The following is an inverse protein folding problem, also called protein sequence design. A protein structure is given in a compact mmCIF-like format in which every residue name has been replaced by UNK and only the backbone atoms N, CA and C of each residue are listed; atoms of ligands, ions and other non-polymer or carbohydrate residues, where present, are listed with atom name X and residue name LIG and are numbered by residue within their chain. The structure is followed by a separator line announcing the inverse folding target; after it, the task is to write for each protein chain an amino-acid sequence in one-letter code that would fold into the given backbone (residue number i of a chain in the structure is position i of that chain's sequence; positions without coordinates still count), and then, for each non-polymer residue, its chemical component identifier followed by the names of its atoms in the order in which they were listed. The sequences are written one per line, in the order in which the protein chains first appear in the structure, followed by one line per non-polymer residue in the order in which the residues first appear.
data_IF_791182361111
#
_entry.id   IF_791182361111
#
_cell.length_a   1.000
_cell.length_b   1.000
_cell.length_c   1.000
_cell.angle_alpha   90.00
_cell.angle_beta   90.00
_cell.angle_gamma   90.00
#
_symmetry.space_group_name_H-M   'P 1'
#
loop_
_entity.id
_entity.type
_entity.pdbx_description
1 polymer ?
#
# COMPACT_ATOMS: atom_id res chain seq x y z
N UNK A 1 -11.72 -0.68 2.52
CA UNK A 1 -10.70 -1.84 2.40
C UNK A 1 -10.04 -1.78 4.25
N UNK A 2 -9.91 -3.35 4.17
CA UNK A 2 -9.28 -3.86 5.41
C UNK A 2 -7.53 -4.06 5.58
N UNK A 3 -6.74 -3.26 6.17
CA UNK A 3 -5.49 -3.31 6.17
C UNK A 3 -4.90 -4.39 7.46
N UNK A 4 -4.25 -5.66 7.19
CA UNK A 4 -4.07 -7.04 7.60
C UNK A 4 -3.06 -6.78 8.50
N UNK A 5 -2.07 -5.62 7.72
CA UNK A 5 -0.01 -6.09 8.08
C UNK A 5 0.12 -4.74 8.34
N UNK A 6 -0.78 -3.49 9.36
CA UNK A 6 -0.11 -2.33 9.21
C UNK A 6 1.36 -2.44 10.64
N UNK A 7 1.42 -3.47 11.58
CA UNK A 7 2.18 -3.62 12.23
C UNK A 7 3.92 -3.86 11.35
N UNK A 8 3.81 -4.40 10.19
CA UNK A 8 4.45 -4.53 9.23
C UNK A 8 5.07 -3.33 8.58
N UNK A 9 4.23 -2.24 8.63
CA UNK A 9 4.62 -1.26 7.97
C UNK A 9 5.09 -0.20 9.05
N UNK A 10 4.61 -0.16 10.18
CA UNK A 10 5.05 0.28 11.40
C UNK A 10 6.52 -0.08 11.33
N UNK A 11 6.96 -1.53 11.50
CA UNK A 11 8.17 -1.78 11.94
C UNK A 11 9.60 -1.69 10.79
N UNK A 12 9.10 -1.69 9.47
CA UNK A 12 9.78 -0.91 8.22
C UNK A 12 10.58 0.37 8.81
N UNK A 13 9.18 1.21 8.93
CA UNK A 13 9.27 2.52 9.10
C UNK A 13 10.35 2.79 10.53
N UNK A 14 10.56 1.85 11.09
CA UNK A 14 11.38 1.87 12.54
C UNK A 14 12.84 1.41 12.48
N UNK A 15 12.94 0.39 11.45
CA UNK A 15 14.22 -0.52 11.26
C UNK A 15 15.05 -0.26 10.32
N UNK A 16 14.52 0.60 9.31
CA UNK A 16 15.31 1.13 8.03
C UNK A 16 15.36 3.07 8.25
N UNK A 17 16.36 3.08 8.49
CA UNK A 17 16.91 4.64 8.96
C UNK A 17 17.21 5.39 7.96
N UNK A 18 17.41 4.27 6.12
CA UNK A 18 17.96 4.66 5.09
C UNK A 18 16.92 4.64 4.38
N UNK A 19 15.25 4.80 4.23
CA UNK A 19 14.09 4.87 3.74
C UNK A 19 13.26 5.99 4.42
N UNK A 20 14.20 6.98 4.88
CA UNK A 20 12.91 7.80 5.36
C UNK A 20 12.45 8.73 4.94
N UNK A 21 12.74 8.45 3.51
CA UNK A 21 12.43 9.78 2.12
C UNK A 21 10.66 8.84 1.87
N UNK A 22 10.79 6.85 2.25
CA UNK A 22 8.99 6.39 2.10
C UNK A 22 8.43 6.56 3.19
N UNK A 23 8.51 7.27 4.48
CA UNK A 23 7.98 7.16 5.13
C UNK A 23 6.46 7.83 4.97
N UNK A 24 6.34 9.13 4.74
CA UNK A 24 5.75 10.60 4.40
C UNK A 24 4.80 9.32 3.13
N UNK A 25 4.99 8.77 1.84
CA UNK A 25 4.51 8.20 0.81
C UNK A 25 3.70 7.10 1.41
N UNK A 26 4.35 6.31 2.40
CA UNK A 26 3.79 5.08 2.80
C UNK A 26 2.69 5.19 3.86
N UNK A 27 2.66 6.44 4.53
CA UNK A 27 1.57 6.91 5.26
C UNK A 27 0.43 7.48 4.69
N UNK A 28 0.84 8.22 3.11
CA UNK A 28 -0.47 8.31 2.32
C UNK A 28 -0.98 7.91 1.79
N UNK A 29 -0.17 6.62 1.54
CA UNK A 29 -0.40 5.42 1.15
C UNK A 29 -1.88 4.72 1.79
N UNK A 30 -1.27 4.30 3.27
CA UNK A 30 -2.07 4.02 4.00
C UNK A 30 -3.22 5.07 4.22
N UNK A 31 -3.48 6.18 4.24
CA UNK A 31 -4.65 7.04 4.54
C UNK A 31 -5.54 6.84 3.27
N UNK A 32 -4.80 6.75 2.23
CA UNK A 32 -5.76 6.67 1.25
C UNK A 32 -6.74 5.18 1.14
N UNK A 33 -5.45 4.10 1.32
CA UNK A 33 -6.36 2.37 1.02
C UNK A 33 -7.46 2.54 1.79
N UNK A 34 -7.18 3.29 3.18
CA UNK A 34 -8.10 3.32 4.05
C UNK A 34 -9.47 3.78 3.81
N UNK A 35 -9.92 4.77 3.37
CA UNK A 35 -10.58 5.38 2.59
C UNK A 35 -11.30 4.77 0.96
N UNK A 36 -10.19 4.00 0.18
CA UNK A 36 -10.66 3.27 -0.66
C UNK A 36 -11.57 2.17 -0.58
N UNK A 37 -12.58 2.02 -1.76
CA UNK A 37 -13.45 0.95 -1.95
C UNK A 37 -13.00 -0.09 -3.00
N UNK A 38 -12.37 -0.59 -3.31
CA UNK A 38 -12.05 -1.27 -4.26
C UNK A 38 -12.50 -2.81 -4.27
N UNK A 39 -12.86 -3.21 -4.93
CA UNK A 39 -13.53 -4.33 -5.36
C UNK A 39 -12.95 -5.55 -6.25
N UNK A 40 -12.43 -4.92 -6.73
CA UNK A 40 -10.96 -5.64 -8.04
C UNK A 40 -10.18 -5.43 -7.79
N UNK A 41 -9.05 -5.74 -7.95
CA UNK A 41 -7.67 -5.74 -8.90
C UNK A 41 -7.39 -4.61 -9.79
N UNK A 42 -8.02 -4.86 -11.23
CA UNK A 42 -8.29 -3.77 -11.93
C UNK A 42 -8.80 -2.24 -11.27
N UNK A 43 -9.29 -2.37 -10.37
CA UNK A 43 -9.52 -0.98 -9.52
C UNK A 43 -8.70 -0.47 -8.41
N UNK A 44 -7.83 -1.22 -8.37
CA UNK A 44 -6.51 -0.61 -7.64
C UNK A 44 -5.62 -0.28 -8.62
N UNK A 45 -5.35 -0.90 -9.81
CA UNK A 45 -4.86 -0.17 -11.39
C UNK A 45 -5.03 1.01 -11.57
N UNK A 46 -6.50 1.46 -11.34
CA UNK A 46 -6.69 2.53 -11.93
C UNK A 46 -6.43 3.91 -11.00
N UNK A 47 -6.65 3.38 -9.65
CA UNK A 47 -6.08 4.64 -8.40
C UNK A 47 -5.16 4.86 -8.70
N UNK A 48 -4.51 3.63 -8.64
CA UNK A 48 -2.94 3.77 -8.28
C UNK A 48 -2.51 3.00 -9.95
N UNK A 49 -2.17 3.90 -10.62
CA UNK A 49 -1.56 3.72 -12.20
C UNK A 49 -0.01 2.64 -12.14
N UNK A 50 1.05 2.55 -11.43
CA UNK A 50 1.91 2.16 -11.01
C UNK A 50 2.25 0.76 -10.50
N UNK A 51 0.70 0.09 -9.66
CA UNK A 51 0.45 -0.99 -9.26
C UNK A 51 0.45 -1.96 -10.12
N UNK A 52 0.70 -3.19 -10.12
CA UNK A 52 0.74 -4.24 -11.11
C UNK A 52 0.62 -5.42 -10.55
N UNK A 53 -0.67 -5.99 -11.15
CA UNK A 53 -1.55 -6.86 -10.80
C UNK A 53 -0.62 -8.20 -11.25
N UNK A 54 -0.39 -9.05 -10.39
CA UNK A 54 -0.17 -10.51 -10.21
C UNK A 54 -1.45 -11.42 -10.28
N UNK A 55 -0.73 -12.90 -10.35
CA UNK A 55 -1.79 -13.58 -9.88
C UNK A 55 -2.21 -14.13 -8.80
N UNK A 56 -2.85 -14.67 -8.41
CA UNK A 56 -4.21 -14.90 -7.34
C UNK A 56 -4.88 -13.39 -7.14
N UNK A 57 -5.02 -12.47 -7.58
CA UNK A 57 -5.39 -11.46 -6.85
C UNK A 57 -4.64 -10.42 -6.27
N UNK A 58 -3.56 -10.82 -6.32
CA UNK A 58 -2.53 -9.76 -5.64
C UNK A 58 -2.18 -8.58 -6.39
N UNK A 59 -2.25 -7.55 -5.75
CA UNK A 59 -0.92 -6.37 -5.98
C UNK A 59 -0.13 -6.08 -5.45
N UNK A 60 0.67 -5.46 -6.13
CA UNK A 60 2.26 -4.86 -5.62
C UNK A 60 2.57 -3.13 -6.21
N UNK A 61 3.07 -2.57 -5.51
CA UNK A 61 3.20 -1.02 -5.75
C UNK A 61 4.29 -0.38 -6.31
#
# INVERSE_FOLDING_TARGET
MRIVSLSTLKAFEGDSPKYIDAKEPALAWYRHVLNADWGAPADVKQDLRNASILKDDRVVL
#
